data_IF_814890743494
#
_entry.id   IF_814890743494
#
_cell.length_a   1.000
_cell.length_b   1.000
_cell.length_c   1.000
_cell.angle_alpha   90.00
_cell.angle_beta   90.00
_cell.angle_gamma   90.00
#
_symmetry.space_group_name_H-M   'P 1'
#
loop_
_entity.id
_entity.type
_entity.pdbx_description
1 polymer ?
#
# COMPACT_ATOMS: atom_id res chain seq x y z
N UNK A 1 -9.37 -11.27 -23.24
CA UNK A 1 -8.01 -11.60 -22.22
C UNK A 1 -7.34 -11.73 -22.65
N UNK A 2 -6.02 -10.80 -22.29
CA UNK A 2 -4.83 -10.57 -22.90
C UNK A 2 -4.45 -11.73 -22.85
N UNK A 3 -3.55 -12.37 -23.48
CA UNK A 3 -2.83 -14.10 -23.72
C UNK A 3 -1.32 -13.39 -23.02
N UNK A 4 -0.72 -12.13 -23.41
CA UNK A 4 0.57 -11.68 -23.33
C UNK A 4 0.24 -10.24 -22.49
N UNK A 5 -0.22 -10.84 -20.80
CA UNK A 5 -0.31 -9.82 -20.41
C UNK A 5 0.87 -8.90 -19.64
N UNK A 6 1.09 -7.78 -20.12
CA UNK A 6 2.58 -6.89 -19.70
C UNK A 6 2.48 -7.04 -18.08
N UNK A 7 3.32 -7.43 -17.78
CA UNK A 7 3.68 -7.90 -16.06
C UNK A 7 3.46 -6.23 -15.39
N UNK A 8 3.92 -5.01 -16.20
CA UNK A 8 3.84 -4.15 -15.37
C UNK A 8 2.64 -3.54 -15.34
N UNK A 9 2.07 -4.02 -16.03
CA UNK A 9 0.09 -3.59 -15.92
C UNK A 9 -0.40 -4.58 -15.06
N UNK A 10 0.38 -5.59 -15.15
CA UNK A 10 -0.80 -7.09 -13.93
C UNK A 10 -0.18 -6.22 -12.79
N UNK A 11 1.07 -6.20 -12.43
CA UNK A 11 1.80 -4.78 -11.06
C UNK A 11 0.07 -3.89 -10.49
N UNK A 12 -0.27 -2.93 -11.96
CA UNK A 12 -0.70 -1.54 -11.82
C UNK A 12 -1.59 -2.21 -11.65
N UNK A 13 -2.27 -2.99 -11.58
CA UNK A 13 -3.85 -3.53 -11.68
C UNK A 13 -3.94 -3.81 -9.97
N UNK A 14 -2.83 -4.14 -9.42
CA UNK A 14 -2.78 -4.64 -7.83
C UNK A 14 -2.66 -3.48 -7.17
N UNK A 15 -1.61 -2.59 -7.05
CA UNK A 15 -1.30 -1.48 -6.41
C UNK A 15 -1.67 -0.08 -7.11
N UNK A 16 -2.62 -0.49 -7.79
CA UNK A 16 -3.55 1.08 -8.72
C UNK A 16 -4.12 2.05 -7.00
N UNK A 17 -3.85 3.03 -7.51
CA UNK A 17 -4.68 3.92 -6.18
C UNK A 17 -3.71 4.22 -5.39
N UNK A 18 -3.57 5.63 -4.86
CA UNK A 18 -2.72 6.21 -3.72
C UNK A 18 -2.92 4.87 -2.20
N UNK A 19 -3.60 4.62 -2.09
CA UNK A 19 -4.20 4.66 -0.82
C UNK A 19 -4.01 2.74 -0.68
N UNK A 20 -3.64 2.27 -1.70
CA UNK A 20 -3.32 0.71 -1.83
C UNK A 20 -1.78 1.13 -1.68
N UNK A 21 -0.70 1.62 -2.27
CA UNK A 21 0.61 1.80 -1.93
C UNK A 21 0.88 2.28 -0.81
N UNK A 22 0.61 3.25 -0.15
CA UNK A 22 0.35 3.70 1.32
C UNK A 22 0.42 2.60 2.27
N UNK A 23 -1.13 2.19 1.60
CA UNK A 23 -1.19 0.93 2.89
C UNK A 23 -0.02 -0.70 3.13
N UNK A 24 0.70 -0.44 1.78
CA UNK A 24 1.78 -1.33 1.59
C UNK A 24 3.29 -0.66 2.35
N UNK A 25 3.06 0.25 1.84
CA UNK A 25 4.16 0.79 2.86
C UNK A 25 4.55 0.46 4.35
N UNK A 26 2.76 1.17 4.74
CA UNK A 26 2.94 1.28 6.31
C UNK A 26 3.09 -0.41 7.08
N UNK A 27 2.78 -1.16 5.96
CA UNK A 27 2.91 -2.95 6.56
C UNK A 27 4.01 -2.74 6.28
N UNK A 28 5.08 -2.47 5.60
CA UNK A 28 6.55 -3.18 5.59
C UNK A 28 7.38 -2.66 6.88
N UNK A 29 6.77 -2.24 7.64
CA UNK A 29 7.72 -2.55 8.87
C UNK A 29 6.88 -3.38 9.56
N UNK A 30 6.07 -3.94 9.68
CA UNK A 30 5.39 -5.00 10.69
C UNK A 30 3.69 -5.16 10.29
N UNK A 31 3.23 -5.78 11.02
CA UNK A 31 2.27 -5.56 11.24
C UNK A 31 1.25 -4.99 12.45
N UNK A 32 0.27 -4.31 11.55
CA UNK A 32 -0.62 -3.44 12.37
C UNK A 32 -2.20 -3.65 12.61
N UNK A 33 -2.59 -3.32 13.47
CA UNK A 33 -4.04 -3.41 13.61
C UNK A 33 -4.73 -1.97 12.64
N UNK A 34 -6.50 -2.41 12.43
CA UNK A 34 -7.17 -1.33 11.64
C UNK A 34 -7.20 -0.19 12.42
N UNK A 35 -7.27 -0.07 13.29
CA UNK A 35 -6.98 0.99 13.54
C UNK A 35 -5.67 2.12 13.50
N UNK A 36 -4.34 1.01 13.78
CA UNK A 36 -3.03 1.77 13.52
C UNK A 36 -3.13 2.13 11.98
N UNK A 37 -3.68 1.73 10.89
CA UNK A 37 -3.63 1.80 9.65
C UNK A 37 -4.46 3.44 9.07
N UNK A 38 -5.21 3.47 10.23
CA UNK A 38 -6.32 4.55 9.99
C UNK A 38 -5.80 5.91 10.38
N UNK A 39 -5.13 5.44 11.74
CA UNK A 39 -4.37 6.64 12.15
C UNK A 39 -3.35 7.06 11.08
N UNK A 40 -2.78 6.09 10.37
CA UNK A 40 -1.16 6.83 10.19
C UNK A 40 -1.80 6.93 8.10
N UNK A 41 -2.87 6.58 7.97
CA UNK A 41 -2.93 7.08 6.79
C UNK A 41 -3.98 8.24 6.63
N UNK A 42 -3.70 9.29 7.08
CA UNK A 42 -4.10 10.84 7.39
C UNK A 42 -5.16 10.58 6.14
N UNK A 43 -6.75 10.88 6.39
CA UNK A 43 -7.73 11.17 5.66
C UNK A 43 -8.40 10.05 4.85
N UNK A 44 -8.13 8.86 5.25
CA UNK A 44 -8.72 7.55 4.66
C UNK A 44 -9.79 7.10 5.50
N UNK A 45 -11.09 7.11 4.77
CA UNK A 45 -12.38 6.31 5.45
C UNK A 45 -12.08 5.12 5.82
N UNK A 46 -12.79 4.71 6.93
CA UNK A 46 -12.68 3.69 7.10
C UNK A 46 -13.63 2.47 6.51
N UNK A 47 -14.03 2.81 5.30
CA UNK A 47 -14.70 1.97 4.46
C UNK A 47 -13.67 1.95 3.21
N UNK A 48 -13.16 3.37 2.86
CA UNK A 48 -11.70 2.89 1.96
C UNK A 48 -11.10 2.16 2.95
N UNK A 49 -10.58 1.95 3.36
CA UNK A 49 -9.42 1.49 4.39
C UNK A 49 -9.60 0.00 4.05
N UNK A 50 -11.27 -0.59 4.34
CA UNK A 50 -11.36 -1.83 4.47
C UNK A 50 -11.60 -2.23 3.35
N UNK A 51 -11.79 -1.46 2.72
CA UNK A 51 -11.97 -2.10 1.00
C UNK A 51 -10.83 -2.15 0.45
N UNK A 52 -9.67 -1.41 0.87
CA UNK A 52 -8.51 -1.42 0.61
C UNK A 52 -7.56 -2.72 0.77
N UNK A 53 -7.90 -3.16 2.08
CA UNK A 53 -7.47 -4.30 3.32
C UNK A 53 -8.06 -5.49 2.67
N UNK A 54 -9.48 -5.74 1.82
CA UNK A 54 -9.89 -6.79 1.42
C UNK A 54 -9.76 -7.12 0.29
N UNK A 55 -8.96 -6.32 -0.60
CA UNK A 55 -8.52 -6.73 -1.90
C UNK A 55 -6.90 -6.98 -1.89
N UNK A 56 -6.38 -6.41 -1.33
CA UNK A 56 -4.92 -6.94 -1.04
C UNK A 56 -4.89 -8.39 -0.64
N UNK A 57 -6.40 -8.40 0.43
CA UNK A 57 -6.02 -10.18 1.20
C UNK A 57 -6.39 -10.58 -0.14
N UNK A 58 -7.29 -10.44 -1.42
CA UNK A 58 -7.79 -11.32 -2.40
C UNK A 58 -6.74 -11.21 -3.48
N UNK A 59 -5.57 -10.57 -3.42
CA UNK A 59 -4.44 -10.82 -4.32
C UNK A 59 -3.63 -11.66 -3.54
N UNK A 60 -3.97 -11.66 -2.20
CA UNK A 60 -2.63 -12.67 -1.70
C UNK A 60 -1.28 -11.95 -1.11
N UNK A 61 -1.60 -10.36 -0.88
CA UNK A 61 -0.39 -9.58 -0.69
C UNK A 61 -0.42 -9.14 0.80
N UNK A 62 -2.04 -9.12 1.27
CA UNK A 62 -1.76 -8.82 3.04
C UNK A 62 -2.84 -10.07 3.61
N UNK A 63 -2.27 -10.52 4.52
CA UNK A 63 -3.12 -11.31 5.50
C UNK A 63 -3.35 -11.05 7.09
N UNK A 64 -4.83 -11.33 7.33
CA UNK A 64 -5.15 -10.92 8.47
C UNK A 64 -4.95 -11.74 9.94
N UNK A 65 -4.80 -11.58 10.58
CA UNK A 65 -4.62 -12.86 11.77
C UNK A 65 -5.48 -12.11 12.75
N UNK A 66 -6.20 -13.06 13.08
CA UNK A 66 -6.93 -13.11 14.64
C UNK A 66 -6.49 -13.33 15.97
N UNK A 67 -6.23 -12.91 17.03
CA UNK A 67 -5.93 -13.41 18.17
C UNK A 67 -6.86 -13.70 19.10
N UNK A 68 -6.61 -14.93 19.77
CA UNK A 68 -8.00 -15.14 20.53
C UNK A 68 -7.67 -14.58 22.26
N UNK A 69 -7.63 -13.43 22.06
CA UNK A 69 -7.68 -12.61 22.70
C UNK A 69 -9.27 -11.91 23.15
N UNK A 70 -8.70 -11.23 24.85
CA UNK A 70 -10.39 -10.65 24.81
C UNK A 70 -10.30 -9.17 24.98
N UNK A 71 -10.35 -8.31 24.16
CA UNK A 71 -11.09 -8.50 23.31
C UNK A 71 -10.23 -8.85 22.25
N UNK A 72 -11.04 -9.85 21.29
CA UNK A 72 -9.89 -10.28 19.85
C UNK A 72 -9.10 -8.85 19.56
N UNK A 73 -8.05 -9.24 19.18
CA UNK A 73 -6.58 -8.71 18.28
C UNK A 73 -7.03 -9.53 16.77
N UNK A 74 -7.13 -8.24 16.02
CA UNK A 74 -7.20 -8.65 14.67
C UNK A 74 -5.59 -7.84 14.21
N UNK A 75 -4.98 -8.06 13.50
CA UNK A 75 -3.47 -7.62 12.67
C UNK A 75 -3.76 -7.76 11.58
N UNK A 76 -3.07 -6.75 10.70
CA UNK A 76 -2.42 -7.19 8.87
C UNK A 76 -0.97 -6.93 9.24
N UNK A 77 -0.73 -7.94 7.98
CA UNK A 77 0.75 -7.87 7.69
C UNK A 77 1.16 -8.54 6.22
N UNK A 78 1.75 -8.19 5.48
CA UNK A 78 2.23 -8.77 4.43
C UNK A 78 2.44 -9.79 4.33
N UNK A 79 2.03 -10.74 3.52
CA UNK A 79 2.82 -11.93 3.06
C UNK A 79 4.36 -11.68 2.00
N UNK A 80 4.94 -13.21 1.83
CA UNK A 80 6.14 -13.45 1.03
C UNK A 80 5.55 -12.42 0.13
N UNK A 81 4.21 -12.70 -0.98
CA UNK A 81 4.09 -11.93 -2.07
C UNK A 81 4.16 -10.17 -2.27
N UNK A 82 3.84 -10.05 -0.98
CA UNK A 82 3.55 -8.75 -0.54
C UNK A 82 4.73 -8.08 -0.03
N UNK A 83 5.99 -9.05 0.34
CA UNK A 83 6.77 -8.28 0.81
C UNK A 83 8.04 -8.15 -0.60
N UNK A 84 7.39 -8.74 -1.40
CA UNK A 84 8.49 -8.49 -2.38
C UNK A 84 8.21 -7.30 -3.45
N UNK A 85 6.98 -6.76 -2.72
CA UNK A 85 6.81 -5.67 -3.54
C UNK A 85 7.46 -4.50 -2.77
N UNK A 86 7.72 -4.26 -2.00
CA UNK A 86 8.81 -3.55 -0.89
C UNK A 86 10.04 -2.86 -1.56
N UNK A 87 10.59 -3.45 -2.41
CA UNK A 87 11.76 -3.01 -2.87
C UNK A 87 11.13 -1.94 -4.25
N UNK A 88 9.60 -2.14 -4.57
CA UNK A 88 9.07 -1.25 -5.64
C UNK A 88 8.69 0.16 -5.28
N UNK A 89 8.40 0.12 -3.85
CA UNK A 89 7.83 1.24 -2.90
C UNK A 89 9.26 2.09 -2.20
N UNK A 90 10.38 1.49 -2.05
CA UNK A 90 11.52 2.17 -2.34
C UNK A 90 11.98 2.22 -3.17
N UNK A 91 11.88 2.60 -4.39
CA UNK A 91 12.04 2.90 -5.52
C UNK A 91 11.12 3.77 -5.14
N UNK A 92 10.25 3.86 -4.91
CA UNK A 92 9.18 5.19 -5.17
C UNK A 92 9.61 6.09 -4.26
N UNK A 93 10.16 5.99 -3.45
CA UNK A 93 10.42 6.91 -2.54
C UNK A 93 12.10 7.66 -2.53
N UNK A 94 12.46 6.93 -3.43
CA UNK A 94 13.80 7.41 -3.75
C UNK A 94 13.25 8.27 -5.14
N UNK A 95 12.48 7.84 -6.08
CA UNK A 95 11.98 8.77 -7.20
C UNK A 95 11.39 10.03 -6.29
N UNK A 96 10.40 9.81 -5.63
CA UNK A 96 10.26 10.92 -4.87
C UNK A 96 10.57 11.73 -4.62
N UNK A 97 11.54 11.54 -3.62
CA UNK A 97 13.00 12.14 -3.00
C UNK A 97 13.26 13.04 -3.97
N UNK A 98 13.80 12.48 -5.16
CA UNK A 98 14.53 13.46 -6.11
C UNK A 98 14.49 14.12 -7.39
N UNK A 99 12.86 13.41 -7.35
CA UNK A 99 12.06 14.04 -8.42
C UNK A 99 10.98 15.31 -8.02
N UNK A 100 10.55 14.84 -6.90
CA UNK A 100 9.22 15.55 -6.97
C UNK A 100 9.12 16.60 -5.44
N UNK A 101 10.13 15.95 -4.36
CA UNK A 101 9.88 16.67 -2.76
C UNK A 101 11.40 17.54 -3.07
N UNK A 102 11.54 17.62 -3.94
CA UNK A 102 12.86 18.49 -4.12
C UNK A 102 13.07 20.19 -4.47
N UNK A 103 12.61 20.83 -3.40
CA UNK A 103 12.81 22.53 -3.08
C UNK A 103 11.39 22.00 -4.14
N UNK A 104 12.16 23.92 -4.94
CA UNK A 104 11.35 24.75 -6.20
C UNK A 104 10.58 23.26 -6.69
N UNK A 105 11.16 22.14 -7.24
CA UNK A 105 10.69 21.68 -8.46
C UNK A 105 9.79 20.91 -7.88
N UNK A 106 9.09 20.91 -6.88
CA UNK A 106 7.91 20.29 -6.52
C UNK A 106 6.78 20.36 -6.99
N UNK A 107 6.73 22.28 -7.11
CA UNK A 107 5.73 22.72 -7.47
C UNK A 107 5.51 22.64 -9.01
N UNK A 108 6.36 22.89 -9.56
CA UNK A 108 6.11 22.54 -11.40
C UNK A 108 5.88 21.50 -11.64
N UNK A 109 6.40 20.47 -10.64
CA UNK A 109 5.68 19.12 -11.17
C UNK A 109 4.32 18.63 -11.09
N UNK A 110 3.82 19.63 -10.19
CA UNK A 110 2.66 19.18 -9.05
C UNK A 110 1.72 19.94 -11.16
N UNK A 111 2.15 21.15 -11.67
CA UNK A 111 1.96 22.02 -12.21
C UNK A 111 1.77 21.01 -13.60
N UNK A 112 2.84 20.61 -13.90
CA UNK A 112 2.91 19.43 -15.07
C UNK A 112 1.90 18.24 -15.35
N UNK A 113 1.44 17.99 -13.93
CA UNK A 113 0.89 17.01 -13.82
C UNK A 113 -0.46 17.14 -14.89
#
# INVERSE_FOLDING_TARGET
MAENPCPVGCCAEIVSGKWTLLVIRDLADGSQRFCELERSLEGISPRTLSLRLRALEEHGIVERRTYPEVPPRVEYGLTEKGRALVPLIEDMRAYGRRWLLNGDRRRETAVAA
#
